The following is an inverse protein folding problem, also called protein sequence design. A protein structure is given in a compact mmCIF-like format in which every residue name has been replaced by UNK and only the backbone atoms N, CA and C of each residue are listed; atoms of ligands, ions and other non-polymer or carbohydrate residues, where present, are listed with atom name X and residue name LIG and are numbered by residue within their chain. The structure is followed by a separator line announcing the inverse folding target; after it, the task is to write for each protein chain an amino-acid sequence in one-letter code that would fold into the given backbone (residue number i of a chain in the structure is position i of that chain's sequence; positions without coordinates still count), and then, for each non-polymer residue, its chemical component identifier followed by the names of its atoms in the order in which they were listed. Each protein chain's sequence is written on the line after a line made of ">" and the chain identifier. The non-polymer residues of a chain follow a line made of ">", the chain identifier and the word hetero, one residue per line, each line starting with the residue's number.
data_IF_933707886939
#
_entry.id   IF_933707886939
#
_cell.length_a   1.000
_cell.length_b   1.000
_cell.length_c   1.000
_cell.angle_alpha   90.00
_cell.angle_beta   90.00
_cell.angle_gamma   90.00
#
_symmetry.space_group_name_H-M   'P 1'
#
loop_
_entity.id
_entity.type
_entity.pdbx_description
1 polymer ?
#
# COMPACT_ATOMS: atom_id res chain seq x y z
N UNK A 1 1.03 -25.36 36.91
CA UNK A 1 -0.31 -24.66 36.15
C UNK A 1 0.17 -25.25 34.62
N UNK A 2 -0.54 -26.05 34.46
CA UNK A 2 -0.43 -27.47 33.58
C UNK A 2 -0.92 -26.73 31.64
N UNK A 3 -0.09 -26.75 31.16
CA UNK A 3 0.65 -26.08 29.60
C UNK A 3 -0.37 -27.43 28.59
N UNK A 4 -1.55 -26.23 28.04
CA UNK A 4 -2.67 -27.23 27.20
C UNK A 4 -2.02 -27.26 25.91
N UNK A 5 -1.57 -28.50 25.25
CA UNK A 5 -1.04 -28.73 24.07
C UNK A 5 -2.31 -28.41 23.00
N UNK A 6 -2.02 -27.76 22.16
CA UNK A 6 -2.86 -27.47 21.11
C UNK A 6 -3.46 -28.68 20.44
N UNK A 7 -4.39 -28.65 19.71
CA UNK A 7 -5.50 -29.57 19.04
C UNK A 7 -5.00 -29.65 17.53
N UNK A 8 -4.63 -30.69 18.03
CA UNK A 8 -4.15 -31.43 16.30
C UNK A 8 -5.04 -31.44 14.52
N UNK A 9 -6.41 -31.19 15.36
CA UNK A 9 -7.39 -31.37 14.82
C UNK A 9 -8.05 -30.11 13.46
N UNK A 10 -7.29 -29.02 13.80
CA UNK A 10 -7.84 -27.57 13.00
C UNK A 10 -7.42 -27.59 12.05
N UNK A 11 -8.10 -28.38 10.90
CA UNK A 11 -8.17 -27.62 9.55
C UNK A 11 -8.00 -26.92 8.89
N UNK A 12 -6.88 -26.37 8.62
CA UNK A 12 -6.88 -24.79 8.33
C UNK A 12 -7.44 -24.85 6.83
N UNK A 13 -8.61 -23.55 6.85
CA UNK A 13 -9.70 -23.27 5.96
C UNK A 13 -8.53 -22.91 4.92
N UNK A 14 -9.30 -23.33 3.47
CA UNK A 14 -8.91 -23.01 2.34
C UNK A 14 -8.70 -21.92 2.05
N UNK A 15 -7.45 -20.90 1.79
CA UNK A 15 -7.53 -19.38 1.76
C UNK A 15 -8.22 -18.80 0.84
N UNK A 16 -8.22 -19.88 -0.64
CA UNK A 16 -8.88 -19.29 -1.70
C UNK A 16 -10.74 -19.25 -1.37
N UNK A 17 -11.14 -20.44 -0.68
CA UNK A 17 -12.65 -20.42 0.07
C UNK A 17 -12.44 -18.97 1.22
N UNK A 18 -11.62 -18.48 1.39
CA UNK A 18 -12.26 -17.39 2.56
C UNK A 18 -11.85 -15.89 1.94
N UNK A 19 -11.13 -15.93 0.82
CA UNK A 19 -10.85 -15.13 -0.27
C UNK A 19 -12.32 -14.72 -1.12
N UNK A 20 -12.70 -15.90 -1.33
CA UNK A 20 -14.18 -16.39 -2.10
C UNK A 20 -15.58 -14.91 -1.04
N UNK A 21 -15.20 -16.09 -0.30
CA UNK A 21 -16.26 -15.78 0.72
C UNK A 21 -16.15 -14.32 1.25
N UNK A 22 -15.15 -13.52 1.35
CA UNK A 22 -15.05 -12.42 1.58
C UNK A 22 -15.47 -11.21 0.57
N UNK A 23 -14.65 -11.76 -0.67
CA UNK A 23 -15.67 -10.62 -1.76
C UNK A 23 -16.91 -11.47 -2.14
N UNK A 24 -17.69 -11.82 -1.60
CA UNK A 24 -19.02 -12.09 -2.00
C UNK A 24 -20.14 -11.35 -0.97
N UNK A 25 -19.41 -11.61 0.23
CA UNK A 25 -19.78 -10.50 1.55
C UNK A 25 -19.51 -9.26 0.75
N UNK A 26 -18.55 -8.73 0.43
CA UNK A 26 -18.35 -7.50 0.19
C UNK A 26 -19.31 -6.94 -0.86
N UNK A 27 -19.68 -7.86 -2.05
CA UNK A 27 -20.41 -7.79 -2.91
C UNK A 27 -21.75 -7.17 -2.62
N UNK A 28 -22.15 -8.35 -1.54
CA UNK A 28 -23.48 -8.26 -1.04
C UNK A 28 -24.35 -6.71 -1.11
N UNK A 29 -24.20 -6.04 -0.52
CA UNK A 29 -24.25 -4.43 -0.19
C UNK A 29 -25.06 -3.89 -1.90
N UNK A 30 -24.15 -4.37 -2.75
CA UNK A 30 -23.61 -3.81 -4.04
C UNK A 30 -25.13 -4.60 -5.14
N UNK A 31 -25.75 -5.73 -4.80
CA UNK A 31 -26.15 -6.79 -5.55
C UNK A 31 -27.88 -5.85 -5.73
N UNK A 32 -28.51 -4.82 -5.49
CA UNK A 32 -29.61 -4.08 -5.59
C UNK A 32 -28.90 -2.58 -6.53
N UNK A 33 -27.88 -2.24 -6.23
CA UNK A 33 -27.10 -1.83 -7.64
C UNK A 33 -26.76 -2.45 -9.11
N UNK A 34 -26.34 -3.52 -8.91
CA UNK A 34 -25.84 -4.60 -9.88
C UNK A 34 -27.47 -5.14 -10.61
N UNK A 35 -28.43 -5.30 -9.88
CA UNK A 35 -29.77 -6.09 -10.38
C UNK A 35 -30.12 -4.46 -11.61
N UNK A 36 -30.06 -3.24 -10.89
CA UNK A 36 -30.78 -2.24 -11.19
C UNK A 36 -29.75 -2.30 -12.79
N UNK A 37 -28.64 -2.12 -13.03
CA UNK A 37 -27.74 -1.80 -14.26
C UNK A 37 -28.22 -3.63 -15.41
N UNK A 38 -28.52 -4.63 -14.98
CA UNK A 38 -28.69 -5.93 -15.42
C UNK A 38 -29.91 -5.91 -16.20
N UNK A 39 -31.21 -5.01 -15.25
CA UNK A 39 -32.69 -5.08 -15.22
C UNK A 39 -32.65 -3.40 -16.87
N UNK A 40 -31.84 -2.58 -16.51
CA UNK A 40 -31.93 -1.51 -17.73
C UNK A 40 -31.33 -1.32 -19.03
N UNK A 41 -30.00 -2.56 -18.58
CA UNK A 41 -29.16 -2.89 -20.09
C UNK A 41 -29.96 -3.93 -20.85
N UNK A 42 -31.02 -4.70 -20.13
CA UNK A 42 -31.54 -5.69 -20.91
C UNK A 42 -32.86 -5.25 -21.18
N UNK A 43 -33.20 -4.47 -20.55
CA UNK A 43 -34.67 -3.63 -21.34
C UNK A 43 -34.01 -2.54 -22.29
N UNK A 44 -32.69 -1.89 -22.55
CA UNK A 44 -31.89 -0.83 -23.67
C UNK A 44 -32.42 0.72 -23.22
N UNK A 45 -32.46 0.51 -21.98
CA UNK A 45 -33.02 2.04 -20.71
C UNK A 45 -31.69 2.11 -20.85
N UNK A 46 -30.76 2.01 -20.28
CA UNK A 46 -29.15 2.65 -20.05
C UNK A 46 -28.63 3.09 -21.67
N UNK A 47 -28.45 4.53 -21.52
CA UNK A 47 -27.49 4.69 -22.48
C UNK A 47 -26.41 3.94 -23.45
N UNK A 48 -25.42 3.96 -21.85
CA UNK A 48 -24.51 2.40 -22.63
C UNK A 48 -24.85 1.38 -23.28
N UNK A 49 -26.35 0.62 -23.07
CA UNK A 49 -26.27 -0.67 -23.50
C UNK A 49 -26.16 -0.79 -24.66
N UNK A 50 -26.01 0.69 -25.47
CA UNK A 50 -25.78 0.82 -27.37
C UNK A 50 -24.16 0.85 -27.26
N UNK A 51 -23.39 0.93 -26.42
CA UNK A 51 -21.93 0.91 -26.29
C UNK A 51 -21.38 -0.72 -26.19
N UNK A 52 -21.69 -0.59 -25.15
CA UNK A 52 -21.12 -1.86 -23.90
C UNK A 52 -21.65 -2.77 -23.98
N UNK A 53 -21.18 -4.10 -23.86
CA UNK A 53 -21.68 -5.17 -23.03
C UNK A 53 -22.21 -5.26 -21.67
N UNK A 54 -23.13 -6.08 -21.18
CA UNK A 54 -23.44 -6.59 -20.24
C UNK A 54 -22.55 -6.46 -18.63
N UNK A 55 -21.11 -7.27 -19.16
CA UNK A 55 -20.59 -7.30 -18.02
C UNK A 55 -19.55 -6.34 -18.09
N UNK A 56 -19.33 -6.18 -19.22
CA UNK A 56 -18.47 -4.58 -19.16
C UNK A 56 -19.10 -3.19 -18.23
N UNK A 57 -20.71 -3.20 -18.55
CA UNK A 57 -21.21 -2.41 -17.68
C UNK A 57 -20.98 -2.63 -16.17
N UNK A 58 -21.90 -3.67 -15.95
CA UNK A 58 -21.93 -4.22 -14.50
C UNK A 58 -20.49 -3.73 -13.76
N UNK A 59 -19.16 -4.08 -14.54
CA UNK A 59 -17.88 -4.19 -14.29
C UNK A 59 -17.57 -2.53 -13.85
N UNK A 60 -17.98 -1.60 -14.79
CA UNK A 60 -17.75 -0.16 -14.59
C UNK A 60 -18.69 0.27 -13.47
N UNK A 61 -20.09 0.07 -13.09
CA UNK A 61 -21.10 0.59 -12.44
C UNK A 61 -20.29 0.00 -10.89
N UNK A 62 -20.01 -1.55 -11.05
CA UNK A 62 -19.25 -1.78 -9.56
C UNK A 62 -18.26 -1.13 -9.12
N UNK A 63 -17.43 -0.68 -10.02
CA UNK A 63 -16.10 -0.11 -10.09
C UNK A 63 -16.74 1.63 -9.53
N UNK A 64 -17.47 2.11 -10.17
CA UNK A 64 -17.74 3.40 -10.09
C UNK A 64 -18.36 3.47 -8.68
N UNK A 65 -18.89 2.85 -8.03
CA UNK A 65 -19.60 2.86 -6.32
C UNK A 65 -18.78 2.33 -5.47
N UNK A 66 -18.03 1.94 -6.06
CA UNK A 66 -16.57 2.53 -4.36
C UNK A 66 -15.79 3.46 -4.77
N UNK A 67 -15.22 4.20 -6.12
CA UNK A 67 -14.83 5.28 -6.32
C UNK A 67 -15.55 6.41 -5.92
N UNK A 68 -16.84 6.23 -5.94
CA UNK A 68 -17.79 7.83 -6.04
C UNK A 68 -18.91 7.25 -5.08
N UNK A 69 -18.67 6.98 -3.45
CA UNK A 69 -19.72 6.36 -2.35
C UNK A 69 -21.10 7.50 -2.43
N UNK A 70 -22.23 7.20 -2.41
CA UNK A 70 -23.33 7.93 -2.66
C UNK A 70 -23.60 8.74 -1.30
N UNK A 71 -22.82 9.03 -0.33
CA UNK A 71 -22.54 9.98 0.49
C UNK A 71 -20.68 10.14 0.85
N UNK A 72 -20.67 11.53 0.87
CA UNK A 72 -19.75 11.76 0.68
C UNK A 72 -18.66 11.22 2.39
N UNK A 73 -17.67 10.57 2.27
CA UNK A 73 -16.60 10.67 3.47
C UNK A 73 -15.94 11.11 3.41
N UNK A 74 -14.89 11.47 5.01
CA UNK A 74 -14.35 12.15 5.49
C UNK A 74 -12.78 11.27 4.69
N UNK A 75 -11.50 12.15 4.46
CA UNK A 75 -10.69 11.72 3.95
C UNK A 75 -9.48 11.07 4.87
N UNK A 76 -9.74 11.45 6.18
CA UNK A 76 -8.90 10.41 7.00
C UNK A 76 -9.50 8.95 7.26
N UNK A 77 -11.49 8.88 7.11
CA UNK A 77 -11.73 7.35 7.08
C UNK A 77 -11.29 6.86 5.61
N UNK A 78 -11.61 7.50 4.50
CA UNK A 78 -10.95 6.29 3.34
C UNK A 78 -9.94 5.81 3.29
N UNK A 79 -8.46 7.41 3.86
CA UNK A 79 -7.47 6.80 3.97
C UNK A 79 -7.16 5.48 5.08
N UNK A 80 -8.08 5.50 5.99
CA UNK A 80 -8.02 4.48 7.15
C UNK A 80 -8.32 3.41 6.74
N UNK A 81 -9.09 3.03 5.47
CA UNK A 81 -9.94 1.82 4.68
C UNK A 81 -8.67 1.43 3.79
N UNK A 82 -8.23 2.33 3.27
CA UNK A 82 -7.36 1.77 2.29
C UNK A 82 -5.66 2.02 2.53
N UNK A 83 -5.00 2.22 4.13
CA UNK A 83 -3.94 1.58 4.80
C UNK A 83 -3.60 0.78 5.40
N UNK A 84 -4.92 0.14 5.20
CA UNK A 84 -5.61 -1.51 6.37
C UNK A 84 -4.66 -2.57 6.31
N UNK A 85 -3.54 -2.92 7.12
CA UNK A 85 -2.34 -3.64 6.27
C UNK A 85 -3.29 -5.29 6.46
N UNK A 86 -2.84 -6.02 5.38
CA UNK A 86 -2.93 -7.61 5.24
C UNK A 86 -2.44 -8.13 6.80
N UNK A 87 -3.05 -9.07 7.22
CA UNK A 87 -2.53 -10.07 7.92
C UNK A 87 -0.53 -10.51 7.67
N UNK A 88 -0.26 -9.94 8.78
CA UNK A 88 1.76 -10.65 8.45
C UNK A 88 2.03 -11.67 8.55
N UNK A 89 1.91 -12.93 7.71
CA UNK A 89 2.12 -14.22 7.83
C UNK A 89 2.85 -14.74 6.40
N UNK A 90 3.17 -15.57 6.32
CA UNK A 90 3.72 -16.49 5.35
C UNK A 90 5.12 -16.17 4.84
N UNK A 91 5.63 -16.65 3.78
CA UNK A 91 7.14 -16.27 3.32
C UNK A 91 7.68 -15.01 2.93
N UNK A 92 7.51 -14.09 3.94
CA UNK A 92 7.60 -12.75 3.92
C UNK A 92 8.55 -12.89 5.15
N UNK A 93 9.05 -11.78 5.09
CA UNK A 93 10.17 -10.89 6.49
C UNK A 93 9.66 -9.56 5.94
N UNK A 94 9.69 -8.58 7.38
CA UNK A 94 9.00 -7.70 7.46
C UNK A 94 9.65 -6.74 8.98
N UNK A 95 10.90 -6.05 8.54
CA UNK A 95 11.33 -5.30 9.58
C UNK A 95 10.95 -3.78 9.75
N UNK A 96 10.50 -3.26 10.41
CA UNK A 96 10.32 -1.33 10.52
C UNK A 96 11.44 -1.24 10.43
N UNK A 97 11.77 0.49 9.90
CA UNK A 97 12.96 1.01 10.02
C UNK A 97 12.01 2.51 9.85
N UNK A 98 12.76 3.27 11.07
CA UNK A 98 12.51 4.74 11.00
C UNK A 98 14.00 5.59 10.53
N UNK A 99 14.01 6.50 9.58
CA UNK A 99 14.59 6.83 8.83
C UNK A 99 14.78 8.31 9.38
N UNK A 100 16.29 8.62 10.56
CA UNK A 100 16.11 10.40 10.96
C UNK A 100 16.01 10.64 9.44
N UNK A 101 15.90 12.73 9.86
CA UNK A 101 16.46 13.51 8.77
C UNK A 101 17.94 13.62 9.01
N UNK A 102 18.34 13.97 7.52
CA UNK A 102 20.22 14.25 8.22
C UNK A 102 20.70 15.51 8.64
N UNK A 103 21.52 15.63 9.54
CA UNK A 103 22.07 16.35 9.77
C UNK A 103 21.81 17.78 9.24
N UNK A 104 21.46 18.93 9.89
CA UNK A 104 20.94 20.16 9.09
C UNK A 104 22.84 21.04 8.51
N UNK A 105 23.86 20.77 9.43
CA UNK A 105 24.82 20.88 9.11
C UNK A 105 25.85 20.24 7.88
N UNK A 106 25.68 19.07 7.61
CA UNK A 106 25.73 18.28 6.25
C UNK A 106 25.06 18.23 5.38
N UNK A 107 23.72 18.28 5.15
CA UNK A 107 22.83 18.74 4.06
C UNK A 107 21.54 19.51 4.47
N UNK A 108 21.19 20.60 3.84
CA UNK A 108 19.74 20.76 3.66
C UNK A 108 18.85 20.58 2.48
N UNK A 109 17.86 19.51 2.84
CA UNK A 109 17.05 19.02 2.12
C UNK A 109 15.96 19.62 1.86
N UNK A 110 15.55 20.62 2.34
CA UNK A 110 14.78 21.55 2.09
C UNK A 110 15.10 22.74 0.35
N UNK A 111 16.56 23.30 1.08
CA UNK A 111 17.06 23.95 0.08
C UNK A 111 17.36 22.84 -1.37
N UNK A 112 17.42 21.89 -1.25
CA UNK A 112 17.51 21.00 -2.43
C UNK A 112 16.47 20.03 -3.04
N UNK A 113 15.31 20.05 -2.47
CA UNK A 113 13.48 20.02 -3.25
C UNK A 113 13.03 21.29 -3.18
N UNK A 114 13.67 22.47 -2.97
CA UNK A 114 13.25 23.37 -3.62
C UNK A 114 13.48 23.83 -4.97
N UNK A 115 14.87 23.91 -5.09
CA UNK A 115 15.78 23.68 -6.17
C UNK A 115 15.62 22.99 -7.34
N UNK A 116 15.40 21.58 -7.09
CA UNK A 116 14.44 20.85 -8.06
C UNK A 116 12.64 20.87 -8.06
N UNK A 117 12.38 21.27 -7.58
CA UNK A 117 10.97 21.90 -7.60
C UNK A 117 10.73 22.83 -8.55
N UNK A 118 12.05 24.24 -8.60
CA UNK A 118 11.94 25.63 -9.31
C UNK A 118 12.58 24.89 -11.09
N UNK A 119 13.42 23.81 -10.80
CA UNK A 119 14.25 23.64 -12.30
C UNK A 119 13.09 22.66 -12.97
N UNK A 120 12.79 22.14 -12.64
CA UNK A 120 11.32 21.40 -13.35
C UNK A 120 10.17 21.95 -13.30
N UNK A 121 9.94 23.34 -12.89
CA UNK A 121 8.82 23.79 -13.21
C UNK A 121 8.61 24.64 -14.42
N UNK A 122 7.27 24.27 -15.24
CA UNK A 122 7.08 25.18 -16.67
C UNK A 122 7.09 26.38 -16.42
N UNK A 123 7.70 27.16 -17.09
CA UNK A 123 8.36 28.64 -17.33
C UNK A 123 6.29 29.33 -17.11
N UNK A 124 5.59 28.75 -18.30
CA UNK A 124 4.34 29.22 -18.98
C UNK A 124 2.99 28.76 -18.13
N UNK A 125 3.76 28.13 -16.64
CA UNK A 125 2.35 27.70 -15.65
C UNK A 125 2.62 28.73 -14.72
N UNK A 126 1.39 29.70 -13.76
CA UNK A 126 1.70 30.36 -12.42
C UNK A 126 1.97 29.07 -11.67
N UNK A 127 3.66 29.53 -10.64
CA UNK A 127 3.73 29.06 -9.70
C UNK A 127 2.80 28.90 -8.14
N UNK A 128 2.20 27.59 -8.14
CA UNK A 128 1.31 27.64 -6.77
C UNK A 128 1.86 27.95 -5.99
N UNK A 129 1.13 28.18 -4.92
CA UNK A 129 2.02 28.47 -3.49
C UNK A 129 1.90 26.85 -2.51
N UNK A 130 3.25 26.81 -1.84
CA UNK A 130 3.26 25.72 -1.46
C UNK A 130 4.23 25.87 0.08
N UNK A 131 3.72 25.16 1.10
CA UNK A 131 4.60 25.35 2.30
C UNK A 131 5.79 24.52 1.95
N UNK A 132 6.95 24.50 2.59
CA UNK A 132 8.05 23.72 2.73
C UNK A 132 8.17 23.06 3.75
N UNK A 133 7.74 21.84 4.25
CA UNK A 133 8.19 21.25 5.02
C UNK A 133 9.17 20.91 6.08
N UNK A 134 9.33 20.82 7.57
CA UNK A 134 10.39 20.31 7.87
C UNK A 134 10.37 18.92 7.68
N UNK A 135 12.23 18.76 7.92
CA UNK A 135 12.69 17.25 8.07
C UNK A 135 12.10 16.33 9.19
N UNK A 136 11.67 15.59 8.68
CA UNK A 136 11.10 14.68 10.16
C UNK A 136 11.69 13.31 10.14
N UNK A 137 11.67 12.40 11.22
CA UNK A 137 11.56 10.91 10.85
C UNK A 137 10.88 10.20 9.93
N UNK A 138 11.01 9.67 8.71
CA UNK A 138 10.52 9.02 8.04
C UNK A 138 10.50 7.44 8.29
N UNK A 139 9.03 6.62 8.58
CA UNK A 139 8.86 5.24 8.60
C UNK A 139 8.88 4.52 7.34
N UNK A 140 9.46 3.31 7.50
CA UNK A 140 9.89 2.38 6.25
C UNK A 140 9.57 0.62 7.23
N UNK A 141 9.46 0.02 5.96
CA UNK A 141 9.40 -0.94 6.07
C UNK A 141 10.61 -1.98 5.20
N UNK A 142 11.41 -2.76 6.12
CA UNK A 142 12.34 -3.50 5.01
C UNK A 142 11.96 -4.98 4.62
N UNK A 143 11.58 -5.32 3.67
CA UNK A 143 11.07 -6.63 2.97
C UNK A 143 12.03 -7.43 2.49
N UNK A 144 11.88 -8.81 3.19
CA UNK A 144 12.64 -10.02 2.13
C UNK A 144 11.84 -10.83 2.33
N UNK A 145 12.20 -11.98 1.10
CA UNK A 145 11.51 -13.28 1.00
C UNK A 145 11.97 -14.01 1.92
N UNK A 146 11.16 -14.98 2.95
CA UNK A 146 11.43 -15.66 3.89
C UNK A 146 10.88 -17.38 3.30
N UNK A 147 12.18 -17.96 2.83
CA UNK A 147 11.87 -19.46 1.73
C UNK A 147 11.49 -20.48 2.92
N UNK A 148 12.23 -20.80 4.00
CA UNK A 148 11.42 -21.69 4.74
C UNK A 148 10.38 -21.69 5.17
N UNK A 149 9.51 -20.33 5.15
CA UNK A 149 8.39 -20.36 5.93
C UNK A 149 7.40 -20.65 5.20
N UNK A 150 6.35 -21.53 5.47
CA UNK A 150 5.18 -21.71 5.09
C UNK A 150 3.98 -20.81 4.77
N UNK A 151 3.18 -20.99 4.41
CA UNK A 151 2.12 -20.46 4.22
C UNK A 151 1.42 -19.58 5.31
N UNK A 152 1.49 -20.28 6.53
CA UNK A 152 0.67 -19.84 7.52
C UNK A 152 1.81 -19.53 8.77
N UNK A 153 3.15 -19.16 8.33
CA UNK A 153 4.39 -19.12 9.41
C UNK A 153 3.96 -17.52 10.31
N UNK A 154 3.87 -17.44 11.21
CA UNK A 154 4.33 -16.17 11.76
C UNK A 154 5.35 -15.66 11.50
N UNK A 155 5.43 -14.23 11.50
CA UNK A 155 6.82 -13.74 11.82
C UNK A 155 6.99 -14.04 13.46
N UNK A 156 8.69 -14.63 13.34
CA UNK A 156 9.13 -14.42 14.72
C UNK A 156 9.13 -13.18 15.39
N UNK A 157 8.72 -13.20 16.87
CA UNK A 157 8.16 -12.08 17.76
C UNK A 157 9.94 -11.25 17.92
N UNK A 158 10.69 -11.24 17.13
CA UNK A 158 11.82 -10.16 17.09
C UNK A 158 11.35 -9.23 17.62
N UNK A 159 12.60 -8.31 17.74
CA UNK A 159 12.81 -6.70 17.99
C UNK A 159 12.91 -6.47 16.24
N UNK A 160 12.53 -5.13 15.69
CA UNK A 160 12.86 -4.47 14.08
C UNK A 160 14.23 -4.75 13.78
N UNK A 161 15.00 -4.57 14.56
CA UNK A 161 16.59 -4.51 14.41
C UNK A 161 17.28 -6.07 14.32
N UNK A 162 16.50 -6.82 14.93
CA UNK A 162 17.13 -8.58 14.87
C UNK A 162 16.27 -9.09 13.72
N UNK A 163 15.18 -8.81 13.65
CA UNK A 163 14.37 -9.07 12.19
C UNK A 163 14.91 -8.94 11.26
N UNK A 164 15.66 -7.53 10.65
CA UNK A 164 16.31 -7.37 9.65
C UNK A 164 17.77 -8.13 10.02
N UNK A 165 18.32 -8.15 10.77
CA UNK A 165 19.42 -9.14 10.60
C UNK A 165 19.31 -10.94 10.46
N UNK A 166 18.27 -11.44 11.02
CA UNK A 166 17.98 -12.59 10.41
C UNK A 166 17.21 -12.44 8.51
N UNK A 167 16.33 -11.52 8.47
CA UNK A 167 16.17 -11.64 7.18
C UNK A 167 17.56 -11.47 5.83
N UNK A 168 18.35 -10.74 6.84
CA UNK A 168 19.96 -10.07 5.63
C UNK A 168 20.34 -11.47 5.66
N UNK A 169 20.17 -12.70 6.32
CA UNK A 169 20.98 -13.57 6.08
C UNK A 169 20.05 -14.37 4.93
N UNK A 170 19.22 -14.63 4.68
CA UNK A 170 18.26 -14.79 3.74
C UNK A 170 18.36 -14.60 2.13
N UNK A 171 18.93 -12.49 2.21
CA UNK A 171 19.54 -12.24 0.96
C UNK A 171 20.89 -12.31 0.22
N UNK A 172 20.74 -12.75 -0.62
CA UNK A 172 21.78 -13.20 -1.89
C UNK A 172 21.84 -12.07 -2.71
N UNK A 173 21.40 -10.79 -3.01
CA UNK A 173 21.56 -9.59 -3.54
C UNK A 173 22.35 -8.77 -2.73
N UNK A 174 22.97 -7.79 -3.14
CA UNK A 174 23.51 -6.52 -3.12
C UNK A 174 22.67 -5.84 -3.26
N UNK A 175 21.89 -5.87 -4.47
CA UNK A 175 20.61 -4.82 -4.87
C UNK A 175 19.42 -4.25 -3.45
N UNK A 176 19.46 -2.93 -3.68
CA UNK A 176 18.72 -2.64 -3.11
C UNK A 176 17.72 -1.87 -3.52
N UNK A 177 15.83 -2.42 -3.51
CA UNK A 177 14.78 -2.23 -3.91
C UNK A 177 14.59 -0.71 -3.29
N UNK A 178 14.31 0.69 -3.34
CA UNK A 178 13.96 1.61 -2.49
C UNK A 178 12.06 1.71 -3.63
N UNK A 179 11.00 1.39 -2.60
CA UNK A 179 9.95 1.74 -3.14
C UNK A 179 9.28 2.21 -2.72
N UNK A 180 8.11 3.03 -3.18
CA UNK A 180 7.23 3.76 -3.06
C UNK A 180 5.88 3.38 -3.43
N UNK A 181 4.79 3.14 -2.65
CA UNK A 181 3.57 2.95 -2.69
C UNK A 181 3.06 3.59 -3.66
N UNK A 182 1.52 3.25 -4.60
CA UNK A 182 1.05 4.48 -5.48
C UNK A 182 -0.22 4.59 -4.43
N UNK A 183 -1.24 5.05 -5.01
CA UNK A 183 -2.15 5.74 -4.29
C UNK A 183 -2.42 7.35 -4.32
N UNK A 184 -1.93 8.11 -5.52
CA UNK A 184 -1.68 9.54 -5.83
C UNK A 184 -1.37 10.33 -4.17
N UNK A 185 -0.55 9.83 -3.96
CA UNK A 185 -0.29 10.47 -2.32
C UNK A 185 -1.28 11.07 -1.24
N UNK A 186 -2.12 10.33 -1.45
CA UNK A 186 -3.32 10.41 -0.64
C UNK A 186 -3.84 9.46 0.33
N UNK A 187 -3.68 8.32 0.02
CA UNK A 187 -3.96 6.66 0.30
C UNK A 187 -3.20 5.60 0.46
N UNK A 188 -3.41 4.53 0.80
CA UNK A 188 -2.37 3.23 0.82
C UNK A 188 -0.99 3.39 1.84
N UNK A 189 -0.73 2.21 1.64
CA UNK A 189 0.42 2.11 2.81
C UNK A 189 1.54 1.22 2.20
N UNK A 190 2.98 1.17 2.82
CA UNK A 190 3.95 0.43 2.83
C UNK A 190 2.96 -1.56 2.90
N UNK A 191 2.07 -1.68 3.90
CA UNK A 191 1.69 -2.77 4.46
C UNK A 191 0.80 -3.33 3.33
N UNK A 192 -0.07 -2.56 2.45
CA UNK A 192 -0.75 -2.72 1.38
C UNK A 192 0.07 -3.47 0.50
N UNK A 193 1.06 -3.13 -0.23
CA UNK A 193 1.88 -3.40 -1.06
C UNK A 193 2.98 -4.47 -0.58
N UNK A 194 2.84 -4.91 0.24
CA UNK A 194 3.68 -6.14 1.02
C UNK A 194 3.63 -7.56 -0.02
N UNK A 195 2.47 -8.03 -0.60
CA UNK A 195 2.19 -8.93 -1.77
C UNK A 195 3.22 -8.77 -2.45
N UNK A 196 3.24 -7.30 -3.29
CA UNK A 196 4.42 -6.66 -4.31
C UNK A 196 6.00 -6.51 -3.88
N UNK A 197 6.08 -5.95 -3.06
CA UNK A 197 7.56 -6.29 -2.54
C UNK A 197 8.03 -7.21 -1.89
N UNK A 198 7.00 -8.31 -1.58
CA UNK A 198 7.61 -9.56 -1.53
C UNK A 198 8.03 -10.49 -2.57
N UNK A 199 7.35 -10.13 -4.03
CA UNK A 199 7.77 -10.80 -5.17
C UNK A 199 8.81 -10.19 -5.71
N UNK A 200 8.55 -9.07 -5.46
CA UNK A 200 9.87 -8.11 -6.12
C UNK A 200 11.33 -8.75 -5.27
N UNK A 201 11.21 -8.94 -4.14
CA UNK A 201 12.35 -9.74 -3.08
C UNK A 201 12.66 -10.78 -3.36
N UNK A 202 11.94 -11.86 -3.83
CA UNK A 202 11.70 -13.10 -4.53
C UNK A 202 12.37 -13.24 -5.68
N UNK A 203 11.95 -12.23 -6.44
CA UNK A 203 12.66 -12.74 -7.82
C UNK A 203 13.98 -11.99 -7.91
N UNK A 204 14.71 -10.90 -7.22
CA UNK A 204 15.58 -10.53 -7.41
C UNK A 204 16.80 -11.29 -6.05
N UNK A 205 15.95 -11.57 -5.47
CA UNK A 205 16.78 -12.27 -4.10
C UNK A 205 17.43 -11.03 -3.39
N UNK A 206 16.95 -10.35 -3.31
CA UNK A 206 17.12 -8.93 -3.08
C UNK A 206 16.42 -8.26 -2.04
N UNK A 207 16.84 -7.37 -0.70
CA UNK A 207 15.91 -6.56 -0.11
C UNK A 207 15.04 -4.97 -0.53
N UNK A 208 13.94 -5.17 -0.46
CA UNK A 208 13.49 -4.00 -0.68
C UNK A 208 12.84 -2.95 0.58
N UNK A 209 13.23 -1.52 0.38
CA UNK A 209 12.79 -0.51 1.59
C UNK A 209 11.67 0.25 1.10
N UNK A 210 10.70 -0.14 1.79
CA UNK A 210 9.13 0.69 1.57
C UNK A 210 8.93 1.21 2.05
N UNK A 211 8.98 2.86 1.33
CA UNK A 211 8.82 4.10 2.35
C UNK A 211 7.46 4.54 2.99
N UNK A 212 7.29 4.77 4.10
CA UNK A 212 5.83 5.26 3.95
C UNK A 212 5.73 6.93 4.43
N UNK A 213 5.96 7.25 3.08
CA UNK A 213 5.89 8.81 2.97
C UNK A 213 4.84 9.87 3.64
N UNK A 214 4.80 10.81 3.74
CA UNK A 214 3.36 12.07 4.21
C UNK A 214 2.42 11.38 2.78
N UNK A 215 1.06 11.83 3.38
CA UNK A 215 0.12 12.00 2.65
C UNK A 215 -0.35 12.96 2.76
N UNK A 216 -0.80 13.58 1.73
CA UNK A 216 -2.01 14.68 1.37
C UNK A 216 -3.71 14.22 2.02
N UNK A 217 -4.27 14.86 2.37
CA UNK A 217 -4.21 16.63 2.51
C UNK A 217 -3.46 17.27 4.11
N UNK A 218 -3.23 16.49 4.86
CA UNK A 218 -2.32 16.77 6.32
C UNK A 218 -1.33 16.99 5.78
N UNK A 219 -0.23 16.62 4.92
CA UNK A 219 1.21 17.01 4.26
C UNK A 219 0.99 16.81 2.61
N UNK A 220 0.61 18.06 2.32
CA UNK A 220 0.42 18.17 0.92
C UNK A 220 2.03 18.04 0.14
N UNK A 221 1.66 18.38 -0.97
CA UNK A 221 3.02 18.69 -1.69
C UNK A 221 3.82 20.32 -1.13
N UNK A 222 5.10 19.82 -0.92
CA UNK A 222 6.22 19.07 -1.27
C UNK A 222 6.96 17.61 -0.84
N UNK A 223 5.47 17.55 0.45
CA UNK A 223 5.90 16.73 1.96
C UNK A 223 6.40 15.34 1.20
N UNK A 224 5.95 14.55 0.61
CA UNK A 224 6.01 12.94 0.12
C UNK A 224 7.17 12.96 -0.54
N UNK A 225 7.92 14.14 -1.57
CA UNK A 225 9.08 14.25 -2.10
C UNK A 225 10.03 14.51 -1.27
N UNK A 226 9.93 15.08 -0.36
CA UNK A 226 11.10 15.02 0.60
C UNK A 226 11.07 14.15 1.80
N UNK A 227 10.54 13.34 2.11
CA UNK A 227 10.19 12.14 2.14
C UNK A 227 11.09 10.93 1.32
N UNK A 228 10.55 11.00 0.33
CA UNK A 228 11.22 9.89 -0.63
C UNK A 228 12.89 10.36 -1.26
N UNK A 229 13.61 11.72 -0.92
CA UNK A 229 14.16 11.90 -0.99
C UNK A 229 15.70 11.70 0.28
N UNK A 230 14.75 11.89 1.05
CA UNK A 230 15.55 11.67 2.48
C UNK A 230 15.71 10.23 2.84
N UNK A 231 14.60 9.38 2.15
CA UNK A 231 14.78 7.42 2.56
C UNK A 231 15.87 6.71 1.05
N UNK A 232 16.45 7.95 0.69
CA UNK A 232 17.29 7.93 -0.88
C UNK A 232 18.62 7.95 -0.38
N UNK A 233 18.89 8.94 0.38
CA UNK A 233 19.77 9.65 1.24
C UNK A 233 20.42 8.52 1.90
#
# INVERSE_FOLDING_TARGET
>A
MSLQKPDPGAKAGDPAADTDQSLLLALLPRAPLMMRVAVMHMLRLSEQSKYLDLRTEMIIALMRSFVHPPQPQSISTIQRMAAKAPPLKGKIWISTYTCPPPPREQLNLQAIVARGIDELWDPNVPKAAYHMPDPVPVEAEWTGYRADATAESALPGLPPRELYTEMMKEVRSPLTILYFHGGGHMVMDPATHRPTTKTLAKLTSARVYSVRYRLAPQNPFPAALMDALQSYL
#
